data_IF_499262613109
#
_entry.id   IF_499262613109
#
_cell.length_a   1.000
_cell.length_b   1.000
_cell.length_c   1.000
_cell.angle_alpha   90.00
_cell.angle_beta   90.00
_cell.angle_gamma   90.00
#
_symmetry.space_group_name_H-M   'P 1'
#
loop_
_entity.id
_entity.type
_entity.pdbx_description
1 polymer ?
#
# COMPACT_ATOMS: atom_id res chain seq x y z
N UNK A 1 -31.03 64.02 -1.87
CA UNK A 1 -32.58 62.34 -1.37
C UNK A 1 -31.70 61.66 -0.25
N UNK A 2 -32.28 61.69 0.62
CA UNK A 2 -31.53 60.59 1.43
C UNK A 2 -32.30 58.87 1.35
N UNK A 3 -31.10 58.27 0.60
CA UNK A 3 -32.10 56.76 0.55
C UNK A 3 -32.62 56.07 2.02
N UNK A 4 -33.31 56.04 1.82
CA UNK A 4 -34.17 55.31 2.96
C UNK A 4 -33.37 54.18 3.07
N UNK A 5 -32.97 53.61 3.94
CA UNK A 5 -32.67 51.85 4.26
C UNK A 5 -33.78 51.05 4.85
N UNK A 6 -33.73 49.95 4.10
CA UNK A 6 -34.64 49.40 4.22
C UNK A 6 -34.40 48.10 5.23
N UNK A 7 -35.07 48.82 6.72
CA UNK A 7 -34.78 48.27 7.80
C UNK A 7 -35.37 46.61 7.85
N UNK A 8 -35.96 46.16 7.20
CA UNK A 8 -36.32 44.37 7.21
C UNK A 8 -35.49 43.75 6.29
N UNK A 9 -34.81 44.33 5.20
CA UNK A 9 -33.96 43.87 5.05
C UNK A 9 -32.28 43.84 5.38
N UNK A 10 -32.06 44.96 6.75
CA UNK A 10 -30.72 44.52 7.24
C UNK A 10 -30.73 43.58 8.45
N UNK A 11 -32.15 43.31 9.12
CA UNK A 11 -32.61 42.79 10.24
C UNK A 11 -32.21 40.97 9.58
N UNK A 12 -32.81 40.71 8.18
CA UNK A 12 -32.47 39.57 7.60
C UNK A 12 -31.12 38.98 6.95
N UNK A 13 -30.25 39.99 7.02
CA UNK A 13 -28.87 39.86 6.49
C UNK A 13 -28.17 39.38 8.00
N UNK A 14 -28.69 40.14 8.91
CA UNK A 14 -28.13 39.76 10.38
C UNK A 14 -28.37 38.64 11.00
N UNK A 15 -30.05 37.95 10.80
CA UNK A 15 -30.23 36.69 10.96
C UNK A 15 -29.16 35.47 9.56
N UNK A 16 -29.03 36.50 9.02
CA UNK A 16 -27.99 35.43 7.72
C UNK A 16 -26.89 35.10 8.32
N UNK A 17 -26.10 35.96 8.85
CA UNK A 17 -25.05 36.42 8.85
C UNK A 17 -24.95 35.42 10.28
N UNK A 18 -26.24 35.66 11.35
CA UNK A 18 -25.85 34.58 12.61
C UNK A 18 -25.88 32.92 12.20
N UNK A 19 -26.93 32.61 11.33
CA UNK A 19 -26.97 31.00 10.96
C UNK A 19 -25.51 30.65 9.94
N UNK A 20 -24.97 31.67 9.17
CA UNK A 20 -23.48 31.33 8.57
C UNK A 20 -22.42 31.23 9.87
N UNK A 21 -22.36 31.98 10.95
CA UNK A 21 -21.50 31.65 11.89
C UNK A 21 -21.60 30.35 12.68
N UNK A 22 -23.12 29.80 12.64
CA UNK A 22 -23.18 28.95 13.62
C UNK A 22 -22.69 27.69 12.57
N UNK A 23 -22.62 27.48 11.57
CA UNK A 23 -22.78 26.54 10.35
C UNK A 23 -20.78 26.36 10.58
N UNK A 24 -20.20 27.68 10.61
CA UNK A 24 -18.89 27.58 10.65
C UNK A 24 -18.61 26.43 11.97
N UNK A 25 -19.38 26.67 13.39
CA UNK A 25 -18.81 26.84 14.39
C UNK A 25 -19.11 25.26 14.48
N UNK A 26 -20.06 24.50 13.43
CA UNK A 26 -20.69 23.10 13.25
C UNK A 26 -19.68 22.67 12.73
N UNK A 27 -19.06 23.18 11.82
CA UNK A 27 -18.20 22.67 10.62
C UNK A 27 -16.66 22.43 11.55
N UNK A 28 -16.21 23.28 12.26
CA UNK A 28 -14.89 22.88 13.13
C UNK A 28 -15.30 21.86 14.07
N UNK A 29 -16.40 21.87 14.74
CA UNK A 29 -16.84 20.85 15.21
C UNK A 29 -17.01 19.72 15.02
N UNK A 30 -17.03 19.10 13.69
CA UNK A 30 -16.74 17.98 13.08
C UNK A 30 -15.72 17.86 12.33
N UNK A 31 -14.83 19.06 11.89
CA UNK A 31 -13.55 18.35 11.47
C UNK A 31 -12.32 17.75 12.55
N UNK A 32 -12.88 18.35 14.49
CA UNK A 32 -12.22 18.02 15.20
C UNK A 32 -12.68 16.45 15.49
N UNK A 33 -13.92 16.37 15.28
CA UNK A 33 -14.83 14.76 15.61
C UNK A 33 -14.07 13.92 14.14
N UNK A 34 -13.67 14.32 13.43
CA UNK A 34 -13.29 13.50 12.37
C UNK A 34 -11.64 13.23 12.71
N UNK A 35 -10.44 14.16 13.08
CA UNK A 35 -9.28 13.73 13.89
C UNK A 35 -9.03 13.40 14.86
N UNK A 36 -10.17 13.48 16.02
CA UNK A 36 -10.65 12.37 16.64
C UNK A 36 -10.54 10.87 16.58
N UNK A 37 -11.26 10.97 15.34
CA UNK A 37 -11.84 9.75 14.91
C UNK A 37 -10.73 9.08 14.39
N UNK A 38 -9.81 9.54 13.76
CA UNK A 38 -8.52 9.46 12.96
C UNK A 38 -7.42 8.97 13.88
N UNK A 39 -7.67 9.84 14.74
CA UNK A 39 -6.11 9.19 16.36
C UNK A 39 -6.91 8.40 16.87
N UNK A 40 -8.25 7.86 17.33
CA UNK A 40 -8.86 6.47 17.55
C UNK A 40 -8.80 5.01 16.78
N UNK A 41 -8.80 5.36 15.43
CA UNK A 41 -8.56 4.60 14.34
C UNK A 41 -7.26 3.93 14.36
N UNK A 42 -6.01 5.36 14.48
CA UNK A 42 -4.70 4.90 14.39
C UNK A 42 -4.18 3.91 15.63
N UNK A 43 -5.04 4.17 16.78
CA UNK A 43 -4.82 3.52 18.02
C UNK A 43 -5.44 2.36 17.99
N UNK A 44 -6.21 2.25 17.44
CA UNK A 44 -6.82 0.83 17.23
C UNK A 44 -6.01 -0.06 16.56
N UNK A 45 -5.26 0.21 14.92
CA UNK A 45 -4.58 -0.21 14.20
C UNK A 45 -3.63 -0.59 15.13
N UNK A 46 -2.72 -0.04 15.62
CA UNK A 46 -1.74 -0.17 16.78
C UNK A 46 -2.32 -1.14 17.56
N UNK A 47 -2.82 -1.23 18.10
CA UNK A 47 -3.35 -2.34 19.40
C UNK A 47 -3.57 -3.40 18.83
N UNK A 48 -3.96 -3.32 17.68
CA UNK A 48 -4.51 -5.34 16.75
C UNK A 48 -3.53 -5.49 16.48
N UNK A 49 -1.86 -4.69 15.73
CA UNK A 49 -1.05 -5.25 15.39
C UNK A 49 0.14 -5.40 16.81
N UNK A 50 -0.39 -5.57 17.79
CA UNK A 50 0.46 -5.99 18.94
C UNK A 50 -0.37 -7.20 19.46
N UNK A 51 -1.92 -7.52 19.08
CA UNK A 51 -2.29 -8.89 19.23
C UNK A 51 -2.31 -9.67 17.76
N UNK A 52 -1.71 -9.42 16.49
CA UNK A 52 -1.71 -10.06 15.26
C UNK A 52 -0.13 -10.46 15.13
N UNK A 53 1.07 -9.81 15.79
CA UNK A 53 2.42 -9.98 15.28
C UNK A 53 2.65 -9.44 14.13
N UNK A 54 3.95 -9.53 13.71
CA UNK A 54 4.79 -8.17 12.49
C UNK A 54 4.03 -8.58 11.30
N UNK A 55 3.48 -7.34 11.36
CA UNK A 55 2.66 -7.68 9.12
C UNK A 55 2.68 -5.98 8.59
N UNK A 56 2.83 -6.34 7.56
CA UNK A 56 1.94 -5.19 6.76
C UNK A 56 0.22 -4.40 7.28
N UNK A 57 -0.25 -3.26 7.39
CA UNK A 57 -1.26 -2.59 7.86
C UNK A 57 -1.57 -2.31 6.17
N UNK A 58 -1.00 -1.68 5.78
CA UNK A 58 -1.46 -0.84 4.09
C UNK A 58 -0.10 -1.80 2.97
N UNK A 59 -0.64 -2.13 1.93
CA UNK A 59 0.18 -2.22 0.68
C UNK A 59 1.11 -1.62 0.21
N UNK A 60 2.41 -2.30 -0.10
CA UNK A 60 3.13 -1.46 -0.57
C UNK A 60 3.11 -0.76 -2.52
N UNK A 61 2.22 -1.70 -3.29
CA UNK A 61 2.20 -1.66 -4.49
C UNK A 61 3.18 -2.16 -4.86
N UNK A 62 3.55 -2.81 -4.95
CA UNK A 62 4.80 -3.24 -6.00
C UNK A 62 4.82 -2.73 -7.47
N UNK A 63 6.02 -2.07 -8.17
CA UNK A 63 5.76 -1.76 -9.61
C UNK A 63 7.09 -1.45 -10.15
N UNK A 64 7.22 -1.61 -11.60
CA UNK A 64 8.60 -0.99 -12.53
C UNK A 64 8.88 0.29 -11.82
N UNK A 65 10.00 0.43 -11.40
CA UNK A 65 10.57 1.44 -11.27
C UNK A 65 10.77 2.77 -12.15
N UNK A 66 11.40 4.01 -12.00
CA UNK A 66 11.97 4.98 -12.98
C UNK A 66 13.07 4.88 -13.55
N UNK A 67 13.91 3.58 -12.48
CA UNK A 67 14.84 2.94 -13.05
C UNK A 67 14.31 1.25 -13.40
N UNK A 68 14.35 1.27 -14.92
CA UNK A 68 13.13 0.20 -15.45
C UNK A 68 13.56 -1.43 -14.78
N UNK A 69 14.85 -1.27 -14.14
CA UNK A 69 15.30 -2.72 -13.54
C UNK A 69 15.15 -2.92 -12.26
N UNK A 70 15.12 -1.73 -11.84
CA UNK A 70 14.50 -1.58 -10.39
C UNK A 70 12.87 -1.90 -9.77
N UNK A 71 12.23 -2.31 -8.59
CA UNK A 71 11.19 -2.58 -8.20
C UNK A 71 10.95 -1.73 -7.19
N UNK A 72 9.56 -0.60 -7.94
CA UNK A 72 8.99 0.67 -7.14
C UNK A 72 8.18 0.20 -5.98
N UNK A 73 8.07 1.24 -4.83
CA UNK A 73 7.17 1.02 -4.10
C UNK A 73 6.52 1.49 -3.75
N UNK A 74 4.85 1.93 -3.21
CA UNK A 74 4.26 2.80 -2.66
C UNK A 74 4.10 2.78 -1.07
N UNK A 75 3.88 4.22 -0.98
CA UNK A 75 4.02 4.67 0.46
C UNK A 75 3.14 3.34 1.52
N UNK A 76 3.84 2.77 1.99
CA UNK A 76 3.49 1.49 2.85
C UNK A 76 3.44 1.59 4.94
N UNK A 77 2.76 1.09 5.16
CA UNK A 77 3.00 1.03 6.51
C UNK A 77 2.81 -0.02 7.49
N UNK A 78 3.42 -0.35 8.23
CA UNK A 78 3.82 -1.56 8.67
C UNK A 78 3.67 -2.11 10.59
N UNK A 79 3.97 -2.77 10.74
CA UNK A 79 4.39 -3.49 12.23
C UNK A 79 4.72 -3.90 12.62
N UNK A 80 6.38 -3.94 13.49
CA UNK A 80 7.55 -4.85 13.95
C UNK A 80 7.30 -4.66 15.67
N UNK A 81 7.38 -6.14 16.11
CA UNK A 81 7.26 -6.06 17.54
C UNK A 81 6.75 -4.89 18.14
N UNK A 82 5.34 -5.22 17.71
CA UNK A 82 4.18 -3.63 18.23
C UNK A 82 4.24 -2.78 18.13
N UNK A 83 5.15 -1.89 17.25
CA UNK A 83 5.70 -0.62 17.36
C UNK A 83 4.98 -0.63 15.40
N UNK A 84 3.90 0.65 15.21
CA UNK A 84 3.89 1.27 13.85
C UNK A 84 4.99 1.81 13.01
N UNK A 85 5.29 1.75 11.78
CA UNK A 85 6.53 1.85 10.82
C UNK A 85 5.56 3.04 9.86
N UNK A 86 6.24 3.67 9.10
CA UNK A 86 5.71 4.23 7.91
C UNK A 86 7.20 4.40 7.14
N UNK A 87 7.19 3.79 5.76
CA UNK A 87 7.74 3.69 4.95
C UNK A 87 7.48 5.03 3.39
N UNK A 88 7.89 5.65 3.39
CA UNK A 88 7.67 6.39 2.12
C UNK A 88 8.09 5.42 0.87
N UNK A 89 7.24 5.88 -0.32
CA UNK A 89 7.26 5.89 -1.39
C UNK A 89 8.66 5.64 -2.58
N UNK A 90 9.15 4.75 -2.85
CA UNK A 90 10.77 4.36 -3.18
C UNK A 90 10.62 4.20 -5.25
N UNK A 91 10.16 5.85 -5.65
CA UNK A 91 9.86 5.50 -7.16
C UNK A 91 11.11 5.20 -7.95
N UNK A 92 11.99 5.55 -7.59
CA UNK A 92 13.49 4.87 -8.28
C UNK A 92 13.41 3.32 -8.32
N UNK A 93 12.89 2.96 -7.79
CA UNK A 93 13.16 1.31 -6.83
C UNK A 93 13.55 1.07 -6.40
N UNK A 94 13.86 0.03 -5.75
CA UNK A 94 15.30 -1.37 -5.35
C UNK A 94 15.48 -1.50 -5.58
N UNK A 95 16.78 -1.94 -5.82
CA UNK A 95 17.43 -3.33 -7.38
C UNK A 95 17.09 -4.17 -6.47
N UNK A 96 16.36 -5.23 -7.12
CA UNK A 96 16.31 -6.58 -6.65
C UNK A 96 17.49 -7.58 -6.69
N UNK A 97 18.49 -7.34 -6.29
CA UNK A 97 19.49 -8.42 -6.65
C UNK A 97 20.16 -8.42 -7.82
N UNK A 98 21.04 -9.71 -8.48
CA UNK A 98 21.97 -9.51 -9.22
C UNK A 98 21.75 -11.01 -9.79
N UNK A 99 20.91 -11.88 -9.37
CA UNK A 99 20.90 -13.22 -9.69
C UNK A 99 20.76 -13.47 -11.36
N UNK A 100 21.20 -14.17 -11.90
CA UNK A 100 20.93 -14.73 -13.49
C UNK A 100 19.95 -15.74 -13.48
N UNK A 101 18.71 -15.30 -13.87
CA UNK A 101 17.54 -16.66 -14.16
C UNK A 101 17.80 -17.02 -16.09
N UNK A 102 18.17 -18.18 -15.94
CA UNK A 102 17.90 -18.51 -17.64
C UNK A 102 16.78 -18.23 -18.08
N UNK A 103 17.26 -18.60 -19.48
CA UNK A 103 16.19 -18.30 -20.68
C UNK A 103 14.95 -19.64 -20.08
N UNK A 104 13.37 -19.08 -20.68
CA UNK A 104 12.21 -19.45 -20.42
C UNK A 104 12.10 -20.33 -18.87
N UNK A 105 13.15 -19.79 -17.47
CA UNK A 105 12.82 -20.27 -16.42
C UNK A 105 12.49 -18.68 -15.53
N UNK A 106 11.90 -19.22 -14.83
CA UNK A 106 11.05 -18.50 -13.41
C UNK A 106 12.57 -18.35 -12.41
N UNK A 107 12.25 -16.89 -12.43
CA UNK A 107 13.03 -16.55 -10.80
C UNK A 107 12.23 -15.60 -10.23
N UNK A 108 12.44 -15.52 -8.81
CA UNK A 108 11.89 -14.54 -7.57
C UNK A 108 12.54 -14.11 -6.64
N UNK A 109 12.34 -12.44 -6.75
CA UNK A 109 12.68 -11.76 -5.33
C UNK A 109 11.59 -11.01 -4.74
N UNK A 110 11.99 -10.82 -3.42
CA UNK A 110 10.46 -10.19 -2.55
C UNK A 110 11.75 -9.25 -2.27
N UNK A 111 10.86 -8.05 -1.67
CA UNK A 111 11.35 -7.21 -1.25
C UNK A 111 10.52 -7.29 0.73
N UNK A 112 11.72 -7.20 1.39
CA UNK A 112 11.57 -6.81 3.08
C UNK A 112 11.86 -5.27 3.61
N UNK A 113 11.03 -5.29 4.39
CA UNK A 113 11.40 -3.53 5.00
C UNK A 113 12.13 -4.09 6.35
N UNK A 114 12.65 -3.87 7.03
CA UNK A 114 13.02 -3.36 8.54
C UNK A 114 12.42 -2.21 9.34
N UNK A 115 13.04 -1.99 10.48
CA UNK A 115 12.42 -1.59 11.38
C UNK A 115 13.55 0.10 11.41
N UNK A 116 14.69 -0.49 10.64
CA UNK A 116 15.51 1.02 9.84
C UNK A 116 14.82 1.69 8.70
N UNK A 117 13.61 1.21 8.24
CA UNK A 117 13.51 1.43 7.06
C UNK A 117 13.70 1.45 5.48
N UNK A 118 15.02 0.89 5.77
CA UNK A 118 15.64 -0.09 4.89
C UNK A 118 15.25 -0.99 3.84
N UNK A 119 14.85 -0.98 2.20
CA UNK A 119 14.23 -2.41 1.97
C UNK A 119 15.30 -3.08 1.29
N UNK A 120 14.92 -4.50 1.52
CA UNK A 120 15.86 -5.04 1.39
C UNK A 120 16.07 -6.78 0.27
N UNK A 121 16.02 -6.61 -0.72
CA UNK A 121 16.17 -7.68 -2.00
C UNK A 121 16.56 -8.45 -1.54
N UNK A 122 15.37 -9.75 -1.44
CA UNK A 122 15.72 -11.39 -0.63
C UNK A 122 15.45 -12.29 -1.82
N UNK A 123 16.48 -12.82 -2.78
CA UNK A 123 16.13 -13.77 -4.37
C UNK A 123 15.91 -14.77 -3.42
N UNK A 124 15.12 -15.91 -4.58
CA UNK A 124 14.55 -17.15 -4.11
C UNK A 124 15.96 -17.90 -4.24
N UNK A 125 16.21 -19.08 -3.44
CA UNK A 125 17.46 -20.08 -3.24
C UNK A 125 18.31 -20.45 -4.26
N UNK A 126 16.82 -20.54 -5.45
CA UNK A 126 17.42 -21.60 -6.65
C UNK A 126 17.43 -20.79 -8.39
N UNK A 127 17.29 -19.36 -7.92
CA UNK A 127 17.78 -18.30 -9.00
C UNK A 127 18.34 -18.61 -10.20
N UNK A 128 19.64 -19.04 -9.78
CA UNK A 128 20.32 -19.19 -10.77
C UNK A 128 20.33 -20.79 -11.59
N UNK A 129 20.02 -21.42 -11.04
CA UNK A 129 19.23 -22.55 -11.79
C UNK A 129 17.67 -22.49 -12.21
N UNK A 130 17.08 -21.20 -12.14
CA UNK A 130 15.75 -20.99 -11.73
C UNK A 130 14.30 -22.55 -12.13
N UNK A 131 13.42 -21.44 -12.06
CA UNK A 131 12.58 -22.83 -11.42
C UNK A 131 11.51 -22.65 -12.76
N UNK A 132 10.79 -23.89 -12.66
CA UNK A 132 9.83 -24.53 -13.93
C UNK A 132 8.67 -23.71 -13.95
N UNK A 133 8.01 -22.74 -12.55
CA UNK A 133 6.87 -22.40 -12.42
C UNK A 133 7.02 -20.74 -11.83
N UNK A 134 6.23 -19.80 -11.71
CA UNK A 134 6.81 -18.87 -10.88
C UNK A 134 5.99 -19.14 -9.58
N UNK A 135 5.01 -19.89 -9.45
CA UNK A 135 4.67 -21.05 -7.96
C UNK A 135 5.64 -21.26 -7.52
N UNK A 136 6.47 -22.04 -8.49
CA UNK A 136 7.54 -22.82 -7.59
C UNK A 136 8.79 -21.52 -7.08
N UNK A 137 9.09 -20.80 -7.84
CA UNK A 137 10.12 -19.35 -7.93
C UNK A 137 10.04 -19.51 -6.49
N UNK A 138 7.97 -18.40 -6.78
CA UNK A 138 8.17 -18.10 -5.35
C UNK A 138 7.98 -18.27 -3.65
N UNK A 139 7.45 -20.06 -4.19
CA UNK A 139 7.94 -20.67 -3.40
C UNK A 139 9.63 -20.99 -2.39
N UNK A 140 10.33 -21.07 -3.42
CA UNK A 140 11.90 -20.76 -2.86
C UNK A 140 12.44 -19.58 -2.64
N UNK A 141 11.33 -18.50 -2.49
CA UNK A 141 11.71 -17.24 -1.05
C UNK A 141 12.56 -18.04 0.15
N UNK A 142 13.20 -17.64 0.61
CA UNK A 142 13.42 -17.71 1.98
C UNK A 142 12.57 -17.13 3.46
N UNK A 143 11.88 -17.25 4.28
CA UNK A 143 11.49 -17.25 5.50
C UNK A 143 11.64 -15.65 5.44
N UNK A 144 10.87 -14.44 6.31
CA UNK A 144 11.33 -13.49 6.26
C UNK A 144 12.45 -13.45 7.85
N UNK A 145 13.24 -12.40 7.25
CA UNK A 145 14.02 -12.24 8.92
C UNK A 145 13.68 -11.64 9.68
N UNK A 146 14.36 -11.62 11.15
CA UNK A 146 13.77 -10.79 12.07
C UNK A 146 13.71 -9.62 12.11
N UNK A 147 12.80 -8.84 12.70
CA UNK A 147 12.94 -7.63 12.38
C UNK A 147 12.21 -7.18 11.16
N UNK A 148 12.37 -7.61 10.46
CA UNK A 148 11.22 -7.04 8.66
C UNK A 148 10.21 -7.57 8.74
N UNK A 149 9.49 -6.79 7.86
CA UNK A 149 7.83 -7.15 7.20
C UNK A 149 8.37 -7.42 5.73
N UNK A 150 7.70 -8.60 4.91
CA UNK A 150 7.54 -8.95 3.34
C UNK A 150 6.07 -7.75 3.28
N UNK A 151 7.10 -6.66 2.21
CA UNK A 151 6.01 -6.08 0.84
C UNK A 151 5.38 -6.60 0.05
N UNK A 152 6.16 -7.91 -0.45
CA UNK A 152 5.40 -8.40 -1.34
C UNK A 152 6.71 -9.13 -2.58
N UNK A 153 6.45 -10.01 -3.76
CA UNK A 153 7.30 -10.07 -4.31
C UNK A 153 7.38 -10.10 -6.04
N UNK A 154 8.20 -10.36 -7.04
CA UNK A 154 8.32 -9.95 -7.76
C UNK A 154 8.71 -11.55 -8.56
N UNK A 155 7.58 -12.16 -9.19
CA UNK A 155 8.50 -13.41 -10.39
C UNK A 155 8.87 -12.83 -11.95
N UNK A 156 10.00 -13.38 -12.19
CA UNK A 156 10.02 -13.13 -13.44
C UNK A 156 10.24 -13.96 -14.38
N UNK A 157 10.44 -14.24 -15.96
CA UNK A 157 10.67 -15.56 -16.75
C UNK A 157 10.62 -14.47 -18.07
N UNK A 158 12.15 -14.57 -18.52
CA UNK A 158 12.69 -13.92 -20.09
C UNK A 158 12.55 -15.57 -20.71
N UNK A 159 12.14 -15.02 -22.29
CA UNK A 159 11.82 -16.01 -23.76
C UNK A 159 13.09 -16.18 -24.66
N UNK A 160 13.79 -15.03 -24.51
CA UNK A 160 14.55 -14.59 -25.28
C UNK A 160 15.94 -14.55 -25.42
N UNK A 161 16.60 -14.95 -23.82
CA UNK A 161 17.84 -15.33 -23.04
C UNK A 161 17.67 -15.00 -21.93
N UNK A 162 18.89 -14.77 -21.20
CA UNK A 162 19.00 -15.09 -19.33
C UNK A 162 18.46 -13.42 -19.03
N UNK A 163 17.77 -13.46 -17.98
CA UNK A 163 17.35 -12.49 -16.70
C UNK A 163 18.55 -12.21 -15.90
N UNK A 164 19.12 -11.14 -15.84
CA UNK A 164 19.68 -11.02 -14.65
C UNK A 164 18.77 -9.85 -14.17
N UNK A 165 18.59 -10.11 -12.51
CA UNK A 165 17.93 -9.18 -11.33
C UNK A 165 19.34 -8.15 -11.74
N UNK A 166 18.41 -6.61 -11.31
CA UNK A 166 19.18 -5.35 -11.05
C UNK A 166 19.72 -4.54 -12.39
N UNK A 167 19.78 -5.63 -13.51
CA UNK A 167 20.40 -5.32 -14.56
C UNK A 167 19.50 -4.95 -16.04
N UNK A 168 18.82 -6.71 -16.25
CA UNK A 168 17.43 -6.32 -17.15
C UNK A 168 16.36 -5.61 -16.51
N UNK A 169 15.97 -4.45 -17.86
CA UNK A 169 14.68 -4.04 -17.42
C UNK A 169 13.70 -5.21 -17.31
N UNK A 170 12.98 -4.59 -16.15
CA UNK A 170 11.62 -5.68 -15.94
C UNK A 170 10.49 -5.17 -17.36
N UNK A 171 10.85 -3.90 -17.68
CA UNK A 171 9.67 -3.72 -18.89
C UNK A 171 10.22 -4.06 -20.28
N UNK A 172 11.20 -4.83 -20.25
CA UNK A 172 11.47 -5.73 -21.70
C UNK A 172 10.71 -6.40 -22.39
N UNK A 173 10.01 -6.26 -23.93
CA UNK A 173 9.51 -6.68 -24.31
C UNK A 173 9.65 -8.33 -24.04
N UNK A 174 10.33 -9.13 -23.83
CA UNK A 174 10.41 -10.68 -24.10
C UNK A 174 10.23 -10.95 -22.19
N UNK A 175 10.50 -9.87 -21.30
CA UNK A 175 10.25 -10.39 -20.30
C UNK A 175 8.89 -10.73 -19.68
N UNK A 176 8.65 -11.32 -18.74
CA UNK A 176 7.26 -11.75 -17.96
C UNK A 176 7.50 -11.34 -16.97
N UNK A 177 6.86 -10.25 -16.08
CA UNK A 177 6.79 -10.03 -14.64
C UNK A 177 5.58 -10.17 -13.97
N UNK A 178 5.52 -10.40 -12.72
CA UNK A 178 4.06 -10.97 -11.94
C UNK A 178 4.77 -10.29 -10.15
N UNK A 179 4.01 -9.18 -9.87
CA UNK A 179 3.96 -8.70 -8.76
C UNK A 179 2.95 -9.29 -7.96
N UNK A 180 3.34 -9.84 -6.85
CA UNK A 180 2.13 -10.02 -6.13
C UNK A 180 2.26 -9.24 -4.68
N UNK A 181 1.56 -8.40 -4.38
CA UNK A 181 1.60 -7.43 -3.29
C UNK A 181 1.02 -8.15 -2.34
N UNK A 182 1.37 -8.34 -0.94
CA UNK A 182 0.93 -8.97 0.37
C UNK A 182 -0.01 -7.50 0.77
N UNK A 183 -1.31 -8.06 1.36
CA UNK A 183 -2.64 -7.67 1.78
C UNK A 183 -1.98 -7.02 3.35
N UNK A 184 -2.75 -6.03 3.34
CA UNK A 184 -2.29 -5.39 5.09
C UNK A 184 -3.14 -6.46 5.51
N UNK A 185 -3.10 -6.80 7.60
CA UNK A 185 -3.23 -7.51 8.06
C UNK A 185 -4.87 -7.18 8.57
N UNK A 186 -5.55 -6.20 8.03
CA UNK A 186 -7.04 -6.25 7.70
C UNK A 186 -7.44 -7.49 6.98
N UNK A 187 -7.04 -7.82 6.12
CA UNK A 187 -7.49 -9.25 5.14
C UNK A 187 -7.06 -10.89 6.17
N UNK A 188 -6.58 -10.40 6.95
CA UNK A 188 -6.11 -11.64 8.41
C UNK A 188 -7.43 -11.52 9.31
N UNK A 189 -8.01 -11.17 9.22
CA UNK A 189 -8.86 -10.73 10.54
C UNK A 189 -10.58 -11.01 10.15
N UNK A 190 -10.57 -12.64 9.37
CA UNK A 190 -11.84 -13.10 9.17
C UNK A 190 -12.72 -13.40 8.13
N UNK A 191 -12.45 -13.82 7.00
CA UNK A 191 -12.59 -14.61 5.81
C UNK A 191 -12.37 -13.83 4.54
N UNK A 192 -12.40 -14.25 3.71
CA UNK A 192 -11.52 -13.99 2.16
C UNK A 192 -12.76 -12.66 1.72
N UNK A 193 -12.02 -11.54 1.85
CA UNK A 193 -12.42 -10.89 1.15
C UNK A 193 -11.84 -10.56 -0.10
N UNK A 194 -13.00 -10.28 -1.32
CA UNK A 194 -13.06 -10.36 -2.71
C UNK A 194 -11.69 -9.51 -3.14
N UNK A 195 -10.49 -10.15 -3.71
CA UNK A 195 -9.60 -9.83 -4.34
C UNK A 195 -9.60 -8.20 -4.76
N UNK A 196 -10.82 -7.32 -5.01
CA UNK A 196 -11.09 -6.27 -5.33
C UNK A 196 -12.03 -5.86 -4.88
N UNK A 197 -11.67 -4.81 -3.65
CA UNK A 197 -13.19 -3.74 -3.37
C UNK A 197 -12.86 -2.47 -4.50
N UNK A 198 -13.72 -3.17 -5.31
CA UNK A 198 -13.76 -1.85 -6.28
C UNK A 198 -15.20 -1.17 -5.60
N UNK A 199 -15.21 0.45 -6.16
CA UNK A 199 -16.03 1.50 -5.58
C UNK A 199 -17.61 0.65 -5.24
N UNK A 200 -17.59 0.19 -6.69
CA UNK A 200 -19.71 -0.55 -7.53
C UNK A 200 -19.38 -1.74 -5.57
N UNK A 201 -18.85 -2.19 -5.49
CA UNK A 201 -19.09 -3.31 -4.15
C UNK A 201 -18.95 -2.73 -3.01
N UNK A 202 -18.78 -1.66 -3.00
CA UNK A 202 -19.08 -0.76 -1.84
C UNK A 202 -20.38 -0.30 -1.62
N UNK A 203 -21.02 0.69 -3.23
CA UNK A 203 -21.95 0.80 -3.04
C UNK A 203 -23.16 -0.18 -2.77
N UNK A 204 -23.29 -1.63 -2.94
CA UNK A 204 -24.02 -2.91 -2.99
C UNK A 204 -24.36 -3.05 -1.33
N UNK A 205 -23.53 -2.91 -0.66
CA UNK A 205 -23.07 -2.54 1.07
C UNK A 205 -24.10 -1.96 1.43
N UNK A 206 -24.13 -0.78 0.81
CA UNK A 206 -24.81 0.36 1.59
C UNK A 206 -26.08 0.86 0.48
N UNK A 207 -26.79 0.25 -0.41
CA UNK A 207 -28.12 0.02 -1.02
C UNK A 207 -28.67 -0.53 -0.49
N UNK A 208 -28.59 -1.98 0.49
CA UNK A 208 -29.59 -2.78 1.13
C UNK A 208 -30.03 -2.59 2.66
N UNK A 209 -30.86 -2.20 3.00
CA UNK A 209 -31.86 -1.87 4.14
C UNK A 209 -32.58 -2.83 3.94
N UNK A 210 -32.17 -3.86 5.01
CA UNK A 210 -33.65 -4.93 5.51
C UNK A 210 -34.49 -4.37 6.32
#
# INVERSE_FOLDING_TARGET
>A
MAKKINLEAVSRAEEMIGLLKSFDTEIDALRTLINELRDDHATLIAALGLMSGDGLVTSAELGIGSTPANVATLQCSFIINGKLYTKAAVAAGTAPGNDVIPQTKYGCVALDVGTNLTIDAVEAADNATGYDSALAAASGLPAVAADHVRLGYVTVMKSDGDFTFGSTALSDANTTEVYSNLAGLFYTIGGSLPATLTAAAVTEQIESPK
#
